data_IF_400178818865
#
_entry.id   IF_400178818865
#
_cell.length_a   1.000
_cell.length_b   1.000
_cell.length_c   1.000
_cell.angle_alpha   90.00
_cell.angle_beta   90.00
_cell.angle_gamma   90.00
#
_symmetry.space_group_name_H-M   'P 1'
#
loop_
_entity.id
_entity.type
_entity.pdbx_description
1 polymer ?
#
# COMPACT_ATOMS: atom_id res chain seq x y z
N UNK A 1 22.75 16.98 39.84
CA UNK A 1 22.28 18.31 39.48
C UNK A 1 22.58 19.89 40.41
N UNK A 2 22.56 19.80 41.49
CA UNK A 2 22.67 20.72 42.48
C UNK A 2 24.29 21.32 42.08
N UNK A 3 25.10 20.29 41.98
CA UNK A 3 26.83 20.95 42.07
C UNK A 3 27.03 21.65 40.85
N UNK A 4 26.12 21.68 39.53
CA UNK A 4 26.33 22.39 37.98
C UNK A 4 25.87 23.69 38.16
N UNK A 5 24.77 24.21 38.99
CA UNK A 5 24.20 25.38 39.22
C UNK A 5 25.37 26.46 39.86
N UNK A 6 26.47 26.11 40.73
CA UNK A 6 26.94 27.03 41.36
C UNK A 6 28.20 27.42 40.35
N UNK A 7 28.82 26.90 39.35
CA UNK A 7 29.79 27.05 38.75
C UNK A 7 29.46 28.62 38.09
N UNK A 8 30.44 29.41 38.05
CA UNK A 8 31.23 31.02 37.81
C UNK A 8 30.64 30.92 36.62
N UNK A 9 30.83 29.32 35.33
CA UNK A 9 30.67 29.88 34.15
C UNK A 9 28.63 29.80 33.63
N UNK A 10 28.12 29.36 34.54
CA UNK A 10 26.56 29.04 34.21
C UNK A 10 26.37 30.26 34.71
N UNK A 11 26.52 30.71 35.88
CA UNK A 11 25.90 31.93 36.45
C UNK A 11 26.04 33.19 35.55
N UNK A 12 27.33 33.19 35.16
CA UNK A 12 27.64 34.34 33.83
C UNK A 12 26.95 33.94 32.70
N UNK A 13 26.41 32.77 31.78
CA UNK A 13 25.81 32.60 30.88
C UNK A 13 23.94 33.23 30.91
N UNK A 14 23.81 33.30 32.47
CA UNK A 14 22.20 33.24 32.68
C UNK A 14 22.16 34.95 32.85
N UNK A 15 23.47 35.53 33.45
CA UNK A 15 23.52 37.16 33.53
C UNK A 15 23.45 37.64 32.37
N UNK A 16 23.58 37.06 30.88
CA UNK A 16 24.07 38.16 29.70
C UNK A 16 22.70 38.00 28.61
N UNK A 17 21.83 37.02 29.20
CA UNK A 17 20.67 37.42 28.28
C UNK A 17 18.99 37.83 28.54
N UNK A 18 19.16 38.65 30.14
CA UNK A 18 18.58 39.69 30.30
C UNK A 18 17.14 39.10 30.36
N UNK A 19 16.45 38.50 31.10
CA UNK A 19 15.53 38.09 30.85
C UNK A 19 14.66 38.77 32.29
N UNK A 20 13.70 39.31 32.02
CA UNK A 20 12.34 40.46 33.07
C UNK A 20 12.42 39.01 34.16
N UNK A 21 11.98 39.86 35.52
CA UNK A 21 11.22 39.16 36.25
C UNK A 21 9.93 38.37 36.31
N UNK A 22 9.35 37.50 35.75
CA UNK A 22 7.58 37.31 35.63
C UNK A 22 7.87 35.98 34.39
N UNK A 23 9.08 35.35 34.28
CA UNK A 23 8.41 33.99 33.73
C UNK A 23 9.45 32.65 34.65
N UNK A 24 8.93 32.11 35.68
CA UNK A 24 10.06 31.20 36.35
C UNK A 24 9.01 30.08 35.89
N UNK A 25 9.37 29.44 35.09
CA UNK A 25 8.71 28.04 34.70
C UNK A 25 8.85 27.17 33.01
N UNK A 26 9.70 26.53 33.29
CA UNK A 26 9.33 25.64 32.23
C UNK A 26 10.65 25.06 31.06
N UNK A 27 11.63 26.33 30.87
CA UNK A 27 12.53 26.02 29.64
C UNK A 27 13.79 25.31 30.21
N UNK A 28 13.74 24.95 31.48
CA UNK A 28 15.14 24.44 31.92
C UNK A 28 14.16 22.55 31.85
N UNK A 29 13.23 22.42 31.53
CA UNK A 29 12.20 21.07 31.26
C UNK A 29 12.82 20.59 29.92
N UNK A 30 12.32 21.79 29.09
CA UNK A 30 12.41 21.81 27.72
C UNK A 30 14.13 21.20 27.26
N UNK A 31 14.93 21.54 27.99
CA UNK A 31 16.13 21.70 27.93
C UNK A 31 16.36 19.97 27.86
N UNK A 32 16.17 19.03 29.02
CA UNK A 32 16.51 18.01 29.09
C UNK A 32 15.53 16.58 29.16
N UNK A 33 14.43 17.10 28.21
CA UNK A 33 13.56 16.25 27.59
C UNK A 33 14.16 14.94 26.87
N UNK A 34 13.55 14.07 27.45
CA UNK A 34 14.52 13.18 26.01
C UNK A 34 13.72 13.19 24.48
N UNK A 35 14.88 13.15 23.56
CA UNK A 35 14.23 14.02 22.26
C UNK A 35 12.81 13.25 21.75
N UNK A 36 11.59 14.06 21.44
CA UNK A 36 10.95 13.14 21.20
C UNK A 36 11.04 12.37 20.58
N UNK A 37 10.39 10.96 20.36
CA UNK A 37 10.11 10.24 19.19
C UNK A 37 10.00 10.65 18.49
N UNK A 38 11.37 10.73 16.78
CA UNK A 38 11.19 10.84 15.48
C UNK A 38 9.65 10.11 15.43
N UNK A 39 9.06 11.34 14.58
CA UNK A 39 7.41 11.38 14.42
C UNK A 39 7.20 9.80 13.26
N UNK A 40 7.16 8.84 14.06
CA UNK A 40 7.47 7.46 13.02
C UNK A 40 6.01 7.64 11.82
N UNK A 41 6.28 7.52 10.81
CA UNK A 41 5.28 7.78 9.33
C UNK A 41 4.02 6.76 10.02
N UNK A 42 2.85 7.15 9.93
CA UNK A 42 1.36 6.48 10.15
C UNK A 42 0.84 5.51 9.02
N UNK A 43 0.33 4.44 8.94
CA UNK A 43 0.26 4.09 8.29
C UNK A 43 -1.42 4.29 7.67
N UNK A 44 -1.59 4.52 6.42
CA UNK A 44 -2.55 4.71 5.44
C UNK A 44 -3.38 4.06 4.62
N UNK A 45 -4.94 4.43 4.31
CA UNK A 45 -5.37 3.49 3.78
C UNK A 45 -5.30 3.97 2.34
N UNK A 46 -5.13 2.85 1.43
CA UNK A 46 -5.15 2.93 -0.25
C UNK A 46 -6.46 2.45 -0.75
N UNK A 47 -6.33 3.67 -2.05
CA UNK A 47 -7.98 2.80 -2.39
C UNK A 47 -7.48 1.84 -3.59
N UNK A 48 -8.44 0.67 -4.02
CA UNK A 48 -8.74 -0.04 -5.13
C UNK A 48 -9.78 0.01 -6.16
N UNK A 49 -9.79 -0.03 -7.13
CA UNK A 49 -10.26 -0.56 -8.27
C UNK A 49 -10.35 -1.69 -9.15
N UNK A 50 -11.09 -2.56 -8.48
CA UNK A 50 -10.95 -3.80 -9.65
C UNK A 50 -11.99 -4.07 -10.15
N UNK A 51 -11.58 -4.63 -11.68
CA UNK A 51 -12.10 -4.28 -12.54
C UNK A 51 -12.30 -6.02 -13.23
N UNK A 52 -13.32 -6.64 -13.28
CA UNK A 52 -13.79 -7.57 -14.32
C UNK A 52 -14.57 -7.79 -15.28
N UNK A 53 -14.47 -7.72 -16.69
CA UNK A 53 -15.65 -7.87 -17.43
C UNK A 53 -16.02 -6.00 -17.82
N UNK A 54 -14.95 -5.20 -17.69
CA UNK A 54 -15.68 -4.21 -17.74
C UNK A 54 -15.83 -3.16 -16.70
N UNK A 55 -16.42 -3.84 -15.61
CA UNK A 55 -17.33 -3.65 -14.35
C UNK A 55 -16.20 -3.19 -12.99
N UNK A 56 -16.18 -2.42 -12.10
CA UNK A 56 -15.70 -2.72 -10.62
C UNK A 56 -16.90 -3.54 -9.95
N UNK A 57 -16.50 -4.60 -9.65
CA UNK A 57 -16.21 -5.88 -8.88
C UNK A 57 -15.48 -5.99 -8.18
N UNK A 58 -16.11 -6.61 -7.11
CA UNK A 58 -15.26 -7.26 -5.65
C UNK A 58 -15.16 -8.58 -5.80
N UNK A 59 -14.15 -8.90 -5.85
CA UNK A 59 -14.37 -10.94 -5.63
C UNK A 59 -13.53 -11.41 -4.76
N UNK A 60 -13.81 -13.00 -4.52
CA UNK A 60 -13.35 -13.54 -3.45
C UNK A 60 -12.09 -14.53 -3.95
N UNK A 61 -10.93 -13.71 -2.78
CA UNK A 61 -9.73 -14.41 -3.47
C UNK A 61 -9.46 -16.11 -3.41
N UNK A 62 -8.96 -16.21 -5.08
CA UNK A 62 -9.02 -18.01 -5.03
C UNK A 62 -10.34 -18.69 -5.74
N UNK A 63 -11.44 -17.95 -5.83
CA UNK A 63 -12.51 -18.15 -6.61
C UNK A 63 -12.51 -18.31 -8.45
N UNK A 64 -11.88 -17.53 -8.62
CA UNK A 64 -11.27 -17.38 -9.92
C UNK A 64 -10.85 -18.58 -10.61
N UNK A 65 -11.92 -19.36 -11.27
CA UNK A 65 -11.22 -20.30 -12.71
C UNK A 65 -11.82 -19.81 -13.87
N UNK A 66 -10.62 -20.26 -14.86
CA UNK A 66 -10.95 -20.23 -16.40
C UNK A 66 -12.66 -20.38 -16.86
N UNK A 67 -13.43 -20.86 -15.87
CA UNK A 67 -14.82 -21.13 -16.39
C UNK A 67 -15.59 -20.15 -15.57
N UNK A 68 -16.47 -19.06 -15.68
CA UNK A 68 -17.05 -18.15 -15.39
C UNK A 68 -18.09 -18.75 -13.96
N UNK A 69 -18.23 -20.12 -14.06
CA UNK A 69 -19.25 -20.76 -13.25
C UNK A 69 -18.86 -20.97 -11.72
N UNK A 70 -17.74 -20.67 -11.25
CA UNK A 70 -17.40 -20.74 -10.16
C UNK A 70 -17.03 -19.61 -9.33
N UNK A 71 -17.16 -18.43 -10.26
CA UNK A 71 -16.54 -16.95 -9.53
C UNK A 71 -17.14 -16.63 -8.20
N UNK A 72 -17.28 -16.16 -7.20
CA UNK A 72 -18.42 -15.73 -5.99
C UNK A 72 -17.43 -14.22 -6.18
N UNK A 73 -18.73 -13.30 -6.89
CA UNK A 73 -18.63 -11.94 -6.47
C UNK A 73 -19.21 -11.30 -5.00
N UNK A 74 -18.57 -10.54 -4.66
CA UNK A 74 -19.47 -10.04 -3.39
C UNK A 74 -20.15 -8.92 -3.78
N UNK A 75 -19.50 -8.75 -4.98
CA UNK A 75 -20.29 -7.18 -4.83
C UNK A 75 -19.97 -7.07 -6.48
N UNK A 76 -21.06 -6.20 -7.34
CA UNK A 76 -21.01 -5.60 -8.79
C UNK A 76 -21.44 -4.13 -8.81
N UNK A 77 -20.66 -3.29 -8.53
CA UNK A 77 -20.89 -1.60 -8.20
C UNK A 77 -21.81 -1.54 -9.61
N UNK A 78 -22.80 -0.72 -9.56
CA UNK A 78 -23.71 0.55 -10.42
C UNK A 78 -22.67 1.23 -10.96
N UNK A 79 -21.65 2.14 -10.20
CA UNK A 79 -21.36 3.10 -10.51
C UNK A 79 -19.66 2.92 -11.38
N UNK A 80 -19.43 4.02 -12.47
CA UNK A 80 -18.30 3.39 -13.06
C UNK A 80 -16.92 3.52 -12.60
N UNK A 81 -16.00 2.97 -13.00
CA UNK A 81 -14.53 3.44 -12.56
C UNK A 81 -14.01 4.72 -12.38
N UNK A 82 -14.40 5.32 -13.49
CA UNK A 82 -14.25 7.33 -13.84
C UNK A 82 -14.79 7.28 -12.16
N UNK A 83 -16.17 7.01 -12.21
CA UNK A 83 -16.61 7.79 -10.98
C UNK A 83 -15.70 7.48 -9.12
N UNK A 84 -15.34 6.15 -9.15
CA UNK A 84 -14.57 6.09 -7.78
C UNK A 84 -13.25 6.67 -7.91
N UNK A 85 -12.87 6.86 -9.38
CA UNK A 85 -11.48 7.35 -9.42
C UNK A 85 -11.88 9.24 -8.81
N UNK A 86 -12.73 9.36 -9.79
CA UNK A 86 -13.34 10.75 -9.03
C UNK A 86 -13.31 11.12 -7.79
N UNK A 87 -14.07 10.00 -6.91
CA UNK A 87 -14.46 10.35 -5.44
C UNK A 87 -13.12 10.71 -4.45
N UNK A 88 -11.84 9.51 -5.18
CA UNK A 88 -11.01 9.22 -4.85
C UNK A 88 -9.79 10.16 -4.87
N UNK A 89 -10.15 11.19 -5.97
CA UNK A 89 -9.43 12.54 -6.40
C UNK A 89 -10.07 13.82 -5.36
N UNK A 90 -11.79 13.52 -4.88
CA UNK A 90 -12.04 14.55 -4.02
C UNK A 90 -11.48 15.00 -2.70
N UNK A 91 -10.91 13.73 -2.38
CA UNK A 91 -10.41 13.25 -1.26
C UNK A 91 -8.75 13.37 -1.13
N UNK A 92 -8.32 13.26 -2.04
CA UNK A 92 -6.81 13.32 -2.25
C UNK A 92 -6.26 11.98 -1.57
N UNK A 93 -6.78 10.93 -2.13
CA UNK A 93 -6.43 9.89 -1.97
C UNK A 93 -5.26 8.76 -2.77
N UNK A 94 -4.07 9.38 -2.65
CA UNK A 94 -3.05 8.90 -3.73
C UNK A 94 -2.99 7.54 -3.08
N UNK A 95 -1.66 7.18 -4.22
CA UNK A 95 -1.41 5.72 -4.33
C UNK A 95 -2.38 4.65 -4.18
N UNK A 96 -3.38 4.98 -4.46
CA UNK A 96 -4.54 4.04 -4.89
C UNK A 96 -4.23 3.14 -6.59
N UNK A 97 -5.02 1.78 -6.27
CA UNK A 97 -4.50 1.28 -7.70
C UNK A 97 -5.94 0.39 -8.33
N UNK A 98 -6.03 0.59 -9.95
CA UNK A 98 -6.68 -0.31 -10.79
C UNK A 98 -6.17 -1.80 -11.10
N UNK A 99 -7.14 -2.45 -10.79
CA UNK A 99 -6.33 -4.07 -10.88
C UNK A 99 -7.62 -4.44 -12.59
N UNK A 100 -7.04 -4.77 -13.04
CA UNK A 100 -7.65 -5.54 -14.43
C UNK A 100 -7.55 -7.25 -14.19
N UNK A 101 -8.83 -7.51 -14.03
CA UNK A 101 -9.22 -8.99 -13.58
C UNK A 101 -9.49 -9.88 -14.91
N UNK A 102 -8.37 -9.79 -15.46
CA UNK A 102 -9.09 -10.71 -16.87
C UNK A 102 -9.03 -9.76 -18.09
N UNK A 103 -9.34 -10.18 -19.99
CA UNK A 103 -9.99 -9.59 -20.62
C UNK A 103 -10.79 -8.11 -20.37
N UNK A 104 -10.58 -7.64 -21.28
CA UNK A 104 -11.67 -7.02 -21.47
C UNK A 104 -11.98 -5.63 -20.53
N UNK A 105 -11.11 -5.33 -19.84
CA UNK A 105 -10.76 -4.56 -18.73
C UNK A 105 -10.07 -2.93 -19.18
N UNK A 106 -9.85 -2.70 -20.28
CA UNK A 106 -8.63 -1.49 -20.98
C UNK A 106 -9.89 -0.10 -21.27
N UNK A 107 -10.55 -0.41 -21.58
CA UNK A 107 -11.75 0.85 -21.72
C UNK A 107 -11.84 1.14 -20.38
N UNK A 108 -12.44 0.16 -19.57
CA UNK A 108 -12.62 0.64 -18.14
C UNK A 108 -11.24 1.00 -16.95
N UNK A 109 -10.83 0.89 -16.97
CA UNK A 109 -8.98 0.80 -16.77
C UNK A 109 -8.86 2.51 -16.87
N UNK A 110 -8.95 2.48 -18.33
CA UNK A 110 -8.31 3.72 -19.47
C UNK A 110 -9.38 4.92 -18.38
N UNK A 111 -10.95 4.83 -18.43
CA UNK A 111 -11.94 5.89 -17.81
C UNK A 111 -11.44 6.57 -16.31
N UNK A 112 -10.78 5.67 -15.73
CA UNK A 112 -10.25 5.21 -14.51
C UNK A 112 -9.24 6.36 -14.36
N UNK A 113 -8.06 6.39 -14.85
CA UNK A 113 -7.08 6.91 -15.11
C UNK A 113 -7.09 7.88 -15.26
N UNK A 114 -7.95 8.18 -16.38
CA UNK A 114 -8.28 9.54 -17.19
C UNK A 114 -8.96 10.49 -16.26
N UNK A 115 -10.01 9.77 -15.07
CA UNK A 115 -10.70 11.13 -14.16
C UNK A 115 -10.07 11.37 -13.34
N UNK A 116 -8.83 10.90 -12.84
CA UNK A 116 -7.34 10.98 -11.99
C UNK A 116 -6.15 11.25 -12.94
N UNK A 117 -6.01 11.76 -13.80
CA UNK A 117 -4.23 11.83 -14.26
C UNK A 117 -3.32 11.40 -13.42
N UNK A 118 -2.49 10.92 -13.07
CA UNK A 118 -1.19 11.13 -12.05
C UNK A 118 -1.69 10.37 -10.75
N UNK A 119 -2.97 9.94 -10.42
CA UNK A 119 -3.29 9.90 -9.17
C UNK A 119 -3.74 8.38 -8.80
N UNK A 120 -3.28 7.46 -9.69
CA UNK A 120 -3.30 6.05 -9.72
C UNK A 120 -2.68 5.48 -10.74
N UNK A 121 -2.29 3.75 -9.88
CA UNK A 121 -1.47 2.87 -10.28
C UNK A 121 -2.88 2.02 -11.16
N UNK A 122 -2.13 1.03 -12.05
CA UNK A 122 -2.78 0.55 -13.09
C UNK A 122 -1.79 -0.66 -13.42
N UNK A 123 -2.61 -1.98 -12.79
CA UNK A 123 -2.07 -3.27 -12.82
C UNK A 123 -3.31 -3.88 -13.77
N UNK A 124 -2.50 -5.71 -14.00
CA UNK A 124 -3.28 -6.70 -14.48
C UNK A 124 -2.58 -7.03 -16.23
N UNK A 125 -2.24 -7.73 -16.46
CA UNK A 125 -1.68 -7.92 -17.55
C UNK A 125 -0.60 -6.89 -18.00
N UNK A 126 0.19 -6.21 -17.46
CA UNK A 126 1.25 -5.53 -17.50
C UNK A 126 2.50 -5.62 -18.28
N UNK A 127 3.03 -5.31 -18.92
CA UNK A 127 4.46 -5.81 -19.61
C UNK A 127 4.81 -4.74 -20.75
N UNK A 128 6.32 -5.55 -21.00
CA UNK A 128 7.22 -4.83 -21.76
C UNK A 128 6.78 -4.07 -23.01
N UNK A 129 5.47 -4.73 -22.89
CA UNK A 129 5.41 -3.75 -24.72
C UNK A 129 3.84 -2.77 -24.38
N UNK A 130 2.81 -2.62 -23.25
CA UNK A 130 2.37 -2.19 -23.20
C UNK A 130 2.17 -1.14 -21.68
N UNK A 131 3.26 -1.12 -20.89
CA UNK A 131 3.49 -0.63 -19.85
C UNK A 131 3.45 1.02 -19.88
N UNK A 132 4.53 1.51 -21.26
CA UNK A 132 5.05 2.94 -21.42
C UNK A 132 3.11 3.72 -21.93
N UNK A 133 2.37 2.57 -22.56
CA UNK A 133 1.02 3.03 -22.93
C UNK A 133 -0.26 3.70 -22.07
N UNK A 134 0.09 2.65 -20.82
CA UNK A 134 -0.50 2.75 -19.76
C UNK A 134 -0.40 4.40 -18.58
N UNK A 135 1.07 4.93 -18.88
CA UNK A 135 1.44 5.65 -18.42
C UNK A 135 0.85 6.93 -19.03
N UNK A 136 1.13 7.07 -20.38
CA UNK A 136 0.52 7.88 -21.44
C UNK A 136 -0.98 8.36 -21.53
N UNK A 137 -1.65 6.84 -20.36
CA UNK A 137 -3.09 7.44 -20.67
C UNK A 137 -3.42 7.93 -19.59
N UNK A 138 -2.32 8.35 -18.55
CA UNK A 138 -2.73 8.91 -17.29
C UNK A 138 -2.68 7.88 -15.82
N UNK A 139 -2.00 6.48 -16.26
CA UNK A 139 -1.24 6.00 -14.78
C UNK A 139 0.01 6.93 -13.75
N UNK A 140 -0.07 7.11 -13.02
CA UNK A 140 0.77 7.95 -12.18
C UNK A 140 2.02 6.16 -11.91
N UNK A 141 1.52 5.17 -12.37
CA UNK A 141 2.82 4.15 -11.66
C UNK A 141 1.92 3.09 -12.28
N UNK A 142 2.93 1.81 -12.92
CA UNK A 142 2.20 0.63 -13.54
C UNK A 142 2.85 -0.40 -12.40
N UNK A 143 1.69 -1.39 -12.49
CA UNK A 143 1.72 -2.50 -11.39
C UNK A 143 2.34 -3.67 -12.15
N UNK A 144 3.26 -4.25 -11.82
CA UNK A 144 3.65 -5.30 -13.06
C UNK A 144 3.61 -7.18 -11.69
N UNK A 145 2.74 -8.09 -12.13
CA UNK A 145 2.89 -9.00 -11.91
C UNK A 145 2.87 -9.96 -12.41
N UNK A 146 2.32 -11.23 -13.43
CA UNK A 146 2.93 -12.26 -13.70
C UNK A 146 3.84 -12.30 -14.74
N UNK A 147 3.98 -10.82 -15.44
CA UNK A 147 4.86 -11.09 -16.43
C UNK A 147 6.71 -11.35 -16.28
N UNK A 148 6.79 -11.01 -14.70
CA UNK A 148 7.93 -11.40 -13.98
C UNK A 148 7.84 -12.90 -13.46
N UNK A 149 7.07 -13.51 -14.03
CA UNK A 149 7.16 -15.44 -13.67
C UNK A 149 6.90 -15.75 -14.74
N UNK A 150 7.88 -15.98 -16.06
CA UNK A 150 7.35 -17.02 -16.93
C UNK A 150 7.33 -18.66 -16.33
N UNK A 151 7.25 -19.73 -16.84
CA UNK A 151 6.81 -20.59 -16.31
C UNK A 151 6.95 -20.68 -15.24
N UNK A 152 6.63 -19.74 -14.00
CA UNK A 152 6.74 -19.77 -12.77
C UNK A 152 8.01 -19.83 -11.81
N UNK A 153 8.58 -18.91 -12.52
CA UNK A 153 10.14 -19.19 -12.60
C UNK A 153 10.83 -16.94 -12.41
N UNK A 154 10.95 -16.59 -11.80
CA UNK A 154 11.26 -15.37 -11.29
C UNK A 154 12.78 -14.93 -12.57
N UNK A 155 12.02 -14.02 -13.37
CA UNK A 155 12.96 -13.35 -14.30
C UNK A 155 13.07 -12.15 -13.81
N UNK A 156 14.61 -11.84 -13.35
CA UNK A 156 15.39 -10.10 -13.12
C UNK A 156 15.30 -9.85 -14.87
N UNK A 157 15.50 -10.10 -15.83
CA UNK A 157 15.98 -9.47 -16.70
C UNK A 157 14.68 -8.86 -16.99
N UNK A 158 13.64 -9.37 -16.94
CA UNK A 158 12.35 -8.50 -16.97
C UNK A 158 11.91 -7.97 -16.77
N UNK A 159 12.28 -7.45 -15.02
CA UNK A 159 12.34 -6.84 -14.29
C UNK A 159 12.95 -5.37 -14.76
N UNK A 160 14.30 -5.64 -14.78
CA UNK A 160 15.30 -4.64 -15.44
C UNK A 160 14.99 -4.03 -16.64
N UNK A 161 14.70 -4.75 -17.73
CA UNK A 161 14.15 -4.25 -19.19
C UNK A 161 12.92 -2.98 -18.22
N UNK A 162 11.54 -3.62 -17.53
CA UNK A 162 10.31 -2.92 -17.67
C UNK A 162 10.87 -1.73 -16.68
N UNK A 163 12.10 -1.30 -15.80
CA UNK A 163 12.18 -0.77 -14.28
C UNK A 163 12.96 0.57 -16.05
N UNK A 164 13.55 0.19 -16.58
CA UNK A 164 15.09 1.18 -17.74
C UNK A 164 13.59 1.27 -18.48
N UNK A 165 12.62 0.70 -18.88
CA UNK A 165 11.70 1.28 -19.97
C UNK A 165 10.79 2.47 -19.22
N UNK A 166 10.08 2.23 -18.34
CA UNK A 166 9.31 3.33 -17.39
C UNK A 166 9.53 3.91 -16.66
N UNK A 167 11.13 3.77 -16.32
CA UNK A 167 11.78 4.22 -14.68
C UNK A 167 11.23 3.61 -13.05
N UNK A 168 12.32 3.57 -12.51
CA UNK A 168 11.82 2.84 -11.16
C UNK A 168 10.66 3.20 -10.72
N UNK A 169 11.05 5.00 -10.89
CA UNK A 169 9.76 5.84 -10.17
C UNK A 169 7.96 5.40 -10.33
N UNK A 170 8.53 5.09 -11.28
CA UNK A 170 6.63 4.83 -12.13
C UNK A 170 6.60 3.11 -12.30
N UNK A 171 7.64 2.28 -11.79
CA UNK A 171 7.10 0.83 -11.19
C UNK A 171 6.99 0.53 -9.99
N UNK A 172 5.64 -0.13 -9.91
CA UNK A 172 4.92 -1.01 -8.57
C UNK A 172 5.45 -2.39 -8.87
N UNK A 173 6.07 -2.97 -8.05
CA UNK A 173 6.02 -5.03 -8.15
C UNK A 173 4.63 -4.62 -7.39
N UNK A 174 3.81 -6.06 -7.84
CA UNK A 174 2.78 -7.07 -6.69
C UNK A 174 3.12 -8.53 -6.82
N UNK A 175 3.69 -8.63 -5.12
CA UNK A 175 4.35 -9.89 -4.30
C UNK A 175 2.96 -10.67 -4.32
N UNK A 176 2.30 -11.32 -4.83
CA UNK A 176 1.25 -12.13 -4.56
C UNK A 176 1.62 -13.47 -4.08
N UNK A 177 1.19 -13.43 -2.75
CA UNK A 177 1.53 -14.68 -2.02
C UNK A 177 1.02 -15.87 -1.44
N UNK A 178 1.39 -17.33 -0.71
CA UNK A 178 0.64 -17.71 -0.27
C UNK A 178 1.37 -18.11 1.08
N UNK A 179 0.69 -18.29 2.33
CA UNK A 179 1.80 -19.43 3.48
C UNK A 179 1.68 -21.14 3.10
N UNK A 180 2.90 -21.18 2.90
CA UNK A 180 3.49 -22.58 3.11
C UNK A 180 4.46 -22.94 4.19
N UNK A 181 3.72 -23.33 5.43
CA UNK A 181 4.17 -23.77 6.62
C UNK A 181 4.85 -22.08 7.15
N UNK A 182 6.15 -21.92 7.54
CA UNK A 182 6.00 -20.76 8.46
C UNK A 182 6.71 -19.69 6.85
N UNK A 183 6.72 -19.67 5.86
CA UNK A 183 6.64 -19.21 4.55
C UNK A 183 6.12 -18.38 3.59
N UNK A 184 6.15 -17.47 2.93
CA UNK A 184 5.33 -17.20 2.00
C UNK A 184 5.79 -17.18 0.53
N UNK A 185 5.41 -18.13 0.00
CA UNK A 185 5.87 -18.18 -1.82
C UNK A 185 5.00 -17.65 -2.44
N UNK A 186 5.30 -17.14 -3.14
CA UNK A 186 4.86 -15.59 -4.54
C UNK A 186 3.68 -16.71 -5.56
N UNK A 187 2.90 -16.89 -5.54
CA UNK A 187 1.96 -17.50 -6.49
C UNK A 187 1.43 -16.72 -7.62
N UNK A 188 1.09 -17.28 -8.81
CA UNK A 188 0.56 -16.72 -9.87
C UNK A 188 -1.05 -17.13 -10.44
N UNK A 189 -1.09 -16.98 -11.83
CA UNK A 189 -2.03 -17.57 -12.29
C UNK A 189 -3.74 -17.72 -11.57
N UNK A 190 -4.01 -16.10 -10.84
CA UNK A 190 -5.23 -16.51 -9.89
C UNK A 190 -4.38 -17.77 -8.85
N UNK A 191 -3.89 -17.46 -8.08
CA UNK A 191 -3.34 -18.04 -6.78
C UNK A 191 -2.91 -19.72 -6.50
N UNK A 192 -3.19 -20.39 -8.04
CA UNK A 192 -3.59 -21.77 -8.82
C UNK A 192 -1.81 -22.26 -8.64
N UNK A 193 -1.11 -21.55 -8.91
CA UNK A 193 0.41 -21.99 -9.17
C UNK A 193 1.51 -21.09 -8.73
N UNK A 194 2.44 -21.90 -7.71
CA UNK A 194 3.48 -22.02 -6.80
C UNK A 194 4.67 -21.30 -7.70
N UNK A 195 5.44 -20.26 -6.86
CA UNK A 195 6.86 -20.04 -7.96
C UNK A 195 7.93 -20.55 -7.46
N UNK A 196 9.02 -20.38 -7.71
CA UNK A 196 10.22 -20.35 -7.20
C UNK A 196 10.45 -19.31 -6.46
N UNK A 197 9.39 -18.46 -6.42
CA UNK A 197 10.29 -16.77 -5.54
C UNK A 197 9.59 -17.21 -3.98
N UNK A 198 10.24 -17.34 -2.70
CA UNK A 198 10.18 -16.56 -1.43
C UNK A 198 9.92 -15.20 -0.92
N UNK A 199 8.67 -14.81 -0.59
CA UNK A 199 8.44 -13.82 0.02
C UNK A 199 9.44 -13.22 1.67
N UNK A 200 10.38 -12.74 1.31
CA UNK A 200 11.58 -12.56 2.27
C UNK A 200 12.06 -10.84 2.27
N UNK A 201 13.51 -11.18 3.22
CA UNK A 201 13.84 -9.79 2.51
C UNK A 201 14.61 -9.55 1.99
N UNK A 202 15.72 -10.87 1.50
CA UNK A 202 16.63 -10.97 0.34
C UNK A 202 15.59 -10.43 -0.90
N UNK A 203 14.41 -11.06 -1.40
CA UNK A 203 13.51 -11.32 -2.59
C UNK A 203 13.27 -9.64 -2.64
N UNK A 204 13.18 -8.89 -1.52
CA UNK A 204 12.38 -7.90 -1.35
C UNK A 204 13.21 -6.52 -1.39
N UNK A 205 14.43 -6.78 -1.09
CA UNK A 205 15.67 -6.11 -1.71
C UNK A 205 16.08 -6.33 -2.85
N UNK A 206 15.84 -7.44 -3.69
CA UNK A 206 15.99 -7.44 -4.77
C UNK A 206 15.22 -6.74 -5.76
N UNK A 207 13.95 -7.01 -5.79
CA UNK A 207 13.05 -6.44 -5.91
C UNK A 207 13.22 -4.62 -5.86
N UNK A 208 13.39 -4.54 -4.80
CA UNK A 208 13.53 -2.72 -4.64
C UNK A 208 14.71 -2.53 -5.41
N UNK A 209 15.49 -3.07 -5.59
CA UNK A 209 16.10 -2.17 -6.43
C UNK A 209 16.08 -1.46 -8.05
N UNK A 210 14.90 -2.46 -8.34
CA UNK A 210 13.98 -1.71 -9.58
C UNK A 210 12.94 -1.49 -9.58
N UNK A 211 11.98 -0.90 -8.26
CA UNK A 211 10.93 -0.82 -8.26
C UNK A 211 10.86 0.65 -6.75
N UNK A 212 9.61 1.11 -7.21
CA UNK A 212 9.61 2.32 -6.09
C UNK A 212 8.51 1.95 -5.24
N UNK A 213 7.53 0.89 -5.35
CA UNK A 213 6.96 0.58 -4.14
C UNK A 213 6.24 -0.79 -4.05
N UNK A 214 5.92 -1.24 -3.33
CA UNK A 214 5.26 -3.13 -3.43
C UNK A 214 4.00 -2.99 -3.47
N UNK A 215 3.19 -3.38 -3.77
CA UNK A 215 1.87 -3.98 -4.00
C UNK A 215 1.81 -5.54 -3.02
N UNK A 216 1.73 -6.09 -2.01
CA UNK A 216 1.72 -7.29 -1.42
C UNK A 216 0.24 -8.13 -1.58
N UNK A 217 -0.52 -9.03 -2.05
CA UNK A 217 -1.37 -9.28 -1.77
C UNK A 217 -0.98 -11.00 -1.20
N UNK A 218 -2.14 -10.87 0.19
CA UNK A 218 -2.35 -12.08 0.50
C UNK A 218 -3.49 -13.30 0.65
N UNK A 219 -3.22 -13.81 -0.64
CA UNK A 219 -4.31 -14.72 -1.31
C UNK A 219 -5.11 -16.08 -0.37
N UNK A 220 -4.77 -15.94 0.82
CA UNK A 220 -5.14 -17.31 1.73
C UNK A 220 -6.44 -16.09 2.85
N UNK A 221 -6.29 -14.95 2.67
CA UNK A 221 -7.40 -13.93 3.02
C UNK A 221 -8.61 -13.15 2.43
N UNK A 222 -7.59 -12.63 1.71
CA UNK A 222 -7.87 -12.11 0.21
C UNK A 222 -9.73 -12.01 -0.10
N UNK A 223 -10.53 -11.19 0.23
CA UNK A 223 -11.87 -10.74 0.16
C UNK A 223 -12.62 -11.95 0.83
N UNK A 224 -12.15 -12.74 2.01
CA UNK A 224 -12.67 -13.05 3.03
C UNK A 224 -13.26 -12.92 3.71
N UNK A 225 -12.68 -11.27 4.12
CA UNK A 225 -12.98 -10.16 5.24
C UNK A 225 -13.07 -10.92 6.43
N UNK A 226 -11.76 -11.93 6.97
CA UNK A 226 -11.67 -12.69 7.46
C UNK A 226 -10.35 -12.22 8.99
N UNK A 227 -9.66 -10.70 8.37
CA UNK A 227 -9.00 -10.73 9.28
C UNK A 227 -7.42 -10.66 7.85
N UNK A 228 -6.50 -9.64 8.59
CA UNK A 228 -5.02 -9.21 7.73
C UNK A 228 -4.41 -11.13 8.44
N UNK A 229 -3.15 -11.20 7.02
CA UNK A 229 -2.05 -12.10 7.66
C UNK A 229 -1.46 -11.33 8.74
N UNK A 230 -1.29 -11.27 10.20
CA UNK A 230 -0.52 -10.64 10.53
C UNK A 230 0.88 -10.92 10.80
N UNK A 231 0.82 -11.95 10.63
CA UNK A 231 2.34 -12.38 10.91
C UNK A 231 3.29 -11.70 9.91
N UNK A 232 2.33 -11.82 8.37
CA UNK A 232 3.57 -11.36 7.25
C UNK A 232 3.40 -10.27 7.38
N UNK A 233 1.93 -9.32 8.01
CA UNK A 233 2.43 -7.90 8.11
C UNK A 233 3.69 -7.44 9.05
N UNK A 234 3.55 -8.20 10.01
CA UNK A 234 4.66 -7.71 11.10
C UNK A 234 6.17 -8.00 10.15
N UNK A 235 6.47 -9.44 9.32
CA UNK A 235 7.20 -9.18 8.60
C UNK A 235 7.99 -8.03 7.89
N UNK A 236 7.02 -7.57 7.18
CA UNK A 236 6.71 -6.82 6.05
C UNK A 236 7.15 -5.57 6.67
N UNK A 237 7.07 -5.14 7.78
CA UNK A 237 7.14 -4.20 8.92
C UNK A 237 9.21 -3.82 8.72
N UNK A 238 9.51 -5.39 9.33
CA UNK A 238 11.03 -5.42 9.34
C UNK A 238 11.80 -6.00 8.08
N UNK A 239 11.46 -6.07 6.56
CA UNK A 239 11.67 -6.30 5.67
C UNK A 239 11.67 -5.08 4.38
N UNK A 240 10.38 -4.56 4.68
CA UNK A 240 10.11 -3.55 3.53
C UNK A 240 11.46 -2.06 3.73
N UNK A 241 11.65 -1.82 2.36
CA UNK A 241 12.56 -0.57 2.57
C UNK A 241 12.03 0.77 1.81
N UNK A 242 11.55 0.20 0.60
CA UNK A 242 10.15 1.22 0.29
C UNK A 242 9.18 1.55 0.17
N UNK A 243 8.48 2.44 -0.25
CA UNK A 243 6.36 2.36 0.05
C UNK A 243 5.84 0.95 -0.25
N UNK A 244 4.90 0.65 0.68
CA UNK A 244 4.46 -1.27 0.65
C UNK A 244 3.29 -1.21 1.00
N UNK A 245 2.49 -1.61 -0.02
CA UNK A 245 0.54 -1.40 0.41
C UNK A 245 0.36 -2.95 0.84
N UNK A 246 -0.21 -3.50 1.68
CA UNK A 246 -0.53 -4.88 2.08
C UNK A 246 -2.50 -4.66 1.78
N UNK A 247 -2.46 -5.51 0.86
CA UNK A 247 -4.04 -6.03 0.45
C UNK A 247 -4.45 -7.54 0.58
N UNK A 248 -5.38 -7.88 1.17
CA UNK A 248 -6.39 -9.13 1.88
C UNK A 248 -6.82 -8.86 3.52
N UNK A 249 -7.99 -9.62 3.16
CA UNK A 249 -8.68 -9.54 4.18
C UNK A 249 -8.81 -8.56 5.38
N UNK A 250 -8.76 -7.81 4.90
CA UNK A 250 -9.38 -6.32 5.99
C UNK A 250 -10.54 -6.46 5.92
N UNK A 251 -11.14 -5.92 7.30
CA UNK A 251 -12.57 -6.21 7.98
C UNK A 251 -13.30 -4.57 8.20
N UNK A 252 -12.46 -4.01 9.25
CA UNK A 252 -13.11 -2.94 9.88
C UNK A 252 -11.85 -1.97 10.31
N UNK A 253 -11.90 -0.86 10.61
CA UNK A 253 -10.71 0.56 10.49
C UNK A 253 -9.87 -0.32 11.59
N UNK A 254 -10.07 -0.80 12.55
CA UNK A 254 -9.43 -1.35 13.74
C UNK A 254 -8.12 -2.72 12.95
N UNK A 255 -8.42 -3.00 11.95
CA UNK A 255 -7.18 -3.52 10.91
C UNK A 255 -6.18 -2.56 10.46
N UNK A 256 -6.65 -1.36 10.09
CA UNK A 256 -5.80 -0.33 9.67
C UNK A 256 -4.85 -0.02 10.75
N UNK A 257 -5.15 0.48 12.23
CA UNK A 257 -4.67 0.39 13.65
C UNK A 257 -3.73 -0.48 13.54
N UNK A 258 -4.25 -1.97 13.72
CA UNK A 258 -3.29 -3.14 13.82
C UNK A 258 -2.06 -3.44 12.74
N UNK A 259 -2.13 -2.99 11.27
CA UNK A 259 -1.29 -2.69 10.29
C UNK A 259 -0.02 -1.85 10.55
N UNK A 260 -0.30 -0.35 11.37
CA UNK A 260 0.16 0.43 11.67
C UNK A 260 1.00 0.13 12.93
N UNK A 261 0.44 -0.84 13.44
CA UNK A 261 1.30 -1.16 14.86
C UNK A 261 1.79 -2.03 14.75
N UNK A 262 1.71 -3.43 13.58
CA UNK A 262 2.16 -4.38 13.64
C UNK A 262 3.88 -4.41 12.85
N UNK A 263 3.38 -2.81 11.67
CA UNK A 263 4.51 -2.19 10.56
C UNK A 263 5.26 -1.37 11.29
N UNK A 264 4.79 -1.14 12.11
CA UNK A 264 5.79 0.27 12.96
C UNK A 264 5.21 1.53 11.96
N UNK A 265 3.96 1.85 10.94
CA UNK A 265 3.61 2.63 10.25
C UNK A 265 4.64 2.03 8.96
N UNK A 266 5.18 1.49 8.26
CA UNK A 266 5.97 1.19 6.89
C UNK A 266 5.15 0.30 5.99
N UNK A 267 4.06 0.00 6.46
CA UNK A 267 2.77 -0.93 5.65
C UNK A 267 1.87 0.09 5.46
N UNK A 268 0.78 0.29 4.60
CA UNK A 268 0.05 0.76 4.30
C UNK A 268 -0.98 -0.45 4.01
N UNK A 269 -2.48 0.06 3.72
CA UNK A 269 -3.76 -0.77 3.63
C UNK A 269 -4.50 -0.65 2.97
N UNK A 270 -4.82 -2.23 2.03
CA UNK A 270 -5.92 -1.34 1.40
C UNK A 270 -7.32 -2.25 1.43
N UNK A 271 -8.18 -1.59 1.61
CA UNK A 271 -9.73 -2.03 1.40
C UNK A 271 -10.49 -2.31 0.59
N UNK A 272 -11.02 -3.41 0.34
CA UNK A 272 -12.03 -3.78 -1.28
C UNK A 272 -13.22 -3.93 -0.22
N UNK A 273 -13.45 -5.40 -0.34
CA UNK A 273 -15.35 -6.11 -0.46
C UNK A 273 -15.52 -5.79 1.12
N UNK A 274 -14.94 -5.07 1.95
CA UNK A 274 -16.01 -4.59 3.65
C UNK A 274 -16.58 -3.30 3.76
N UNK A 275 -15.32 -2.49 2.34
CA UNK A 275 -16.07 -0.83 2.38
C UNK A 275 -17.30 -0.88 1.80
N UNK A 276 -17.48 0.07 2.03
CA UNK A 276 -19.44 0.27 2.31
C UNK A 276 -19.70 1.00 0.61
N UNK A 277 -18.67 1.30 0.00
CA UNK A 277 -18.64 2.32 -1.60
C UNK A 277 -18.83 0.73 -2.14
N UNK A 278 -18.67 -0.42 -1.73
CA UNK A 278 -18.58 -1.71 -2.19
C UNK A 278 -19.45 -2.59 -2.06
N UNK A 279 -20.15 -2.33 -1.41
CA UNK A 279 -21.28 -2.70 -0.64
C UNK A 279 -21.19 -3.89 0.88
N UNK A 280 -20.05 -3.49 0.84
CA UNK A 280 -19.13 -3.93 2.83
C UNK A 280 -19.99 -3.21 3.83
N UNK A 281 -19.80 -3.80 4.97
CA UNK A 281 -20.32 -3.30 6.23
C UNK A 281 -19.51 -3.27 7.22
N UNK A 282 -18.30 -3.15 6.72
CA UNK A 282 -17.02 -3.77 7.67
C UNK A 282 -16.68 -2.06 7.79
N UNK A 283 -16.46 -1.66 7.38
CA UNK A 283 -15.63 0.30 7.03
C UNK A 283 -16.76 0.87 5.97
N UNK A 284 -16.66 2.23 6.46
CA UNK A 284 -16.85 3.01 5.64
C UNK A 284 -15.85 3.94 4.80
N UNK A 285 -15.77 4.42 3.86
CA UNK A 285 -15.36 5.50 3.06
C UNK A 285 -15.06 6.54 3.77
N UNK A 286 -16.02 7.18 4.86
CA UNK A 286 -15.39 8.46 5.29
C UNK A 286 -14.75 7.91 6.93
N UNK A 287 -14.63 6.49 6.99
CA UNK A 287 -13.85 6.69 8.68
C UNK A 287 -12.41 6.53 7.86
N UNK A 288 -12.08 5.75 6.78
CA UNK A 288 -11.30 5.91 6.29
C UNK A 288 -10.63 7.23 5.51
N UNK A 289 -11.07 8.24 5.31
CA UNK A 289 -10.55 9.34 4.86
C UNK A 289 -10.42 10.40 6.23
N UNK A 290 -10.92 10.25 7.23
CA UNK A 290 -10.80 10.70 8.43
C UNK A 290 -9.77 10.03 9.07
N UNK A 291 -9.58 8.65 8.93
CA UNK A 291 -7.96 8.48 9.54
C UNK A 291 -6.80 8.69 8.77
N UNK A 292 -6.67 9.25 7.49
CA UNK A 292 -5.56 9.36 6.32
C UNK A 292 -5.68 11.21 6.53
N UNK A 293 -6.31 11.47 7.04
CA UNK A 293 -6.60 13.33 7.08
C UNK A 293 -5.75 13.21 8.77
N UNK A 294 -6.02 12.01 9.72
CA UNK A 294 -5.48 12.33 11.01
C UNK A 294 -3.68 11.88 10.49
N UNK A 295 -3.31 11.20 9.93
CA UNK A 295 -2.01 10.39 9.86
C UNK A 295 -1.39 11.36 9.02
N UNK A 296 -2.03 12.55 8.33
CA UNK A 296 -1.20 14.19 7.61
C UNK A 296 -0.60 15.01 8.58
N UNK A 297 -1.31 14.71 9.89
CA UNK A 297 -0.73 15.72 11.22
C UNK A 297 0.89 15.25 11.70
#
# INVERSE_FOLDING_TARGET
MEKCYERPSFKAAVAKEGGDEGQSGDWLSSFFAPPSKPKTRKSVFRPCIDLHEGVVKQIVGGTLTDTDSTLKTNFIATHSPAHFASLYRQHNLTGGHVIKLGPRNDDAATSAVQAWPQGLHVGGGINGDNASEWLEKGAEKVIVTSYLFPSCKFDLTRLKELSSKVGKQKLVVDVSCRKRGDKWIVAMNRWQDMTDMEVNKETLDQLAEHCSEFLIHAADVEGLCQGIDQELVKKLGEWVTIPTTYAGGARHLGDLELVDKLSGGKVDLTFGSALDIFGGKGVTMEELISWNDGAKQ
#
